data_IF_891797842187
#
_entry.id   IF_891797842187
#
_cell.length_a   1.000
_cell.length_b   1.000
_cell.length_c   1.000
_cell.angle_alpha   90.00
_cell.angle_beta   90.00
_cell.angle_gamma   90.00
#
_symmetry.space_group_name_H-M   'P 1'
#
loop_
_entity.id
_entity.type
_entity.pdbx_description
1 polymer ?
#
# COMPACT_ATOMS: atom_id res chain seq x y z
N UNK A 1 13.22 -7.89 1.10
CA UNK A 1 11.89 -7.33 1.08
C UNK A 1 10.68 -8.45 1.70
N UNK A 2 9.82 -7.80 2.72
CA UNK A 2 8.35 -8.37 2.68
C UNK A 2 7.49 -7.63 2.63
N UNK A 3 6.35 -7.25 1.98
CA UNK A 3 5.17 -6.59 1.93
C UNK A 3 4.27 -6.49 2.82
N UNK A 4 4.66 -5.32 3.88
CA UNK A 4 4.27 -5.37 5.18
C UNK A 4 2.32 -5.21 5.03
N UNK A 5 1.62 -6.45 5.42
CA UNK A 5 0.45 -6.81 5.41
C UNK A 5 0.17 -7.48 7.07
N UNK A 6 -1.05 -7.01 7.44
CA UNK A 6 -1.58 -7.30 8.77
C UNK A 6 -2.19 -9.00 8.31
N UNK A 7 -1.75 -9.81 9.10
CA UNK A 7 -2.79 -11.10 9.39
C UNK A 7 -4.12 -11.02 10.65
N UNK A 8 -5.11 -11.81 9.91
CA UNK A 8 -6.11 -11.16 10.45
C UNK A 8 -6.28 -12.95 11.25
N UNK A 9 -6.70 -13.33 12.39
CA UNK A 9 -7.44 -14.78 13.42
C UNK A 9 -8.24 -15.25 12.55
N UNK A 10 -8.08 -16.31 12.36
CA UNK A 10 -9.37 -17.48 11.23
C UNK A 10 -10.89 -17.13 11.89
N UNK A 11 -11.62 -17.00 11.29
CA UNK A 11 -12.91 -16.99 11.80
C UNK A 11 -13.47 -15.25 11.35
N UNK A 12 -11.97 -14.32 11.48
CA UNK A 12 -12.22 -13.03 11.38
C UNK A 12 -13.09 -13.22 9.79
N UNK A 13 -13.94 -12.20 9.64
CA UNK A 13 -14.86 -11.53 7.88
C UNK A 13 -13.61 -11.43 7.31
N UNK A 14 -12.67 -10.80 7.53
CA UNK A 14 -10.88 -10.57 6.59
C UNK A 14 -10.26 -11.76 6.70
N UNK A 15 -10.48 -13.25 7.00
CA UNK A 15 -9.77 -14.50 6.77
C UNK A 15 -9.52 -14.20 5.31
N UNK A 16 -8.20 -14.71 5.51
CA UNK A 16 -7.35 -14.29 4.06
C UNK A 16 -7.26 -13.63 3.24
N UNK A 17 -7.72 -12.56 3.47
CA UNK A 17 -8.10 -11.26 2.65
C UNK A 17 -6.79 -10.66 2.46
N UNK A 18 -5.56 -9.88 3.21
CA UNK A 18 -4.62 -9.39 3.17
C UNK A 18 -3.49 -10.14 2.75
N UNK A 19 -3.71 -11.78 3.03
CA UNK A 19 -2.60 -12.37 2.32
C UNK A 19 -3.40 -12.51 0.93
N UNK A 20 -4.36 -12.62 0.25
CA UNK A 20 -4.59 -12.20 -1.39
C UNK A 20 -4.63 -11.23 -1.34
N UNK A 21 -4.43 -10.18 -1.10
CA UNK A 21 -3.93 -8.64 -1.25
C UNK A 21 -2.48 -8.64 -1.51
N UNK A 22 -1.36 -9.39 -0.55
CA UNK A 22 -0.27 -9.60 -0.42
C UNK A 22 0.18 -10.60 -1.59
N UNK A 23 -0.14 -11.66 -2.23
CA UNK A 23 -0.31 -12.33 -3.34
C UNK A 23 -0.64 -11.45 -4.74
N UNK A 24 -1.45 -11.22 -4.66
CA UNK A 24 -1.72 -9.93 -6.38
C UNK A 24 -0.50 -8.60 -6.21
N UNK A 25 0.07 -8.48 -4.93
CA UNK A 25 0.54 -6.77 -5.23
C UNK A 25 1.83 -8.08 -5.88
N UNK A 26 2.21 -9.15 -4.87
CA UNK A 26 3.58 -9.65 -5.37
C UNK A 26 3.50 -10.07 -7.06
N UNK A 27 2.26 -10.50 -7.28
CA UNK A 27 2.22 -11.06 -8.49
C UNK A 27 2.33 -9.81 -10.03
N UNK A 28 2.20 -8.09 -9.77
CA UNK A 28 2.01 -7.12 -10.42
C UNK A 28 3.23 -6.17 -10.16
N UNK A 29 3.84 -6.88 -8.89
CA UNK A 29 5.28 -6.05 -8.34
C UNK A 29 6.43 -5.82 -10.13
N UNK A 30 6.83 -4.73 -10.31
CA UNK A 30 8.07 -4.68 -10.95
C UNK A 30 9.27 -3.66 -10.25
N UNK A 31 10.22 -4.08 -10.91
CA UNK A 31 11.55 -3.59 -9.79
C UNK A 31 11.55 -1.72 -9.62
N UNK A 32 10.73 -0.89 -10.54
CA UNK A 32 10.84 -0.02 -10.75
C UNK A 32 9.56 0.52 -9.60
N UNK A 33 8.49 -0.47 -9.43
CA UNK A 33 7.15 -0.36 -8.96
C UNK A 33 7.70 -0.39 -7.50
N UNK A 34 8.77 -1.34 -6.99
CA UNK A 34 8.90 -1.14 -6.01
C UNK A 34 10.01 -0.60 -5.19
N UNK A 35 11.27 0.05 -6.38
CA UNK A 35 11.75 1.01 -5.78
C UNK A 35 11.05 2.21 -5.20
N UNK A 36 10.29 2.50 -6.49
CA UNK A 36 9.15 3.81 -6.32
C UNK A 36 8.58 3.44 -4.69
N UNK A 37 8.00 2.47 -4.61
CA UNK A 37 7.50 2.51 -2.94
C UNK A 37 8.07 2.67 -1.57
N UNK A 38 9.72 2.11 -1.96
CA UNK A 38 10.49 1.98 -0.89
C UNK A 38 11.09 3.74 -0.62
N UNK A 39 11.23 4.16 -1.84
CA UNK A 39 11.58 5.72 -1.62
C UNK A 39 10.40 6.57 -1.23
N UNK A 40 9.28 6.06 -1.38
CA UNK A 40 7.75 6.71 -0.63
C UNK A 40 7.76 6.72 0.62
N UNK A 41 7.95 5.33 0.80
CA UNK A 41 8.57 4.72 2.86
C UNK A 41 9.38 5.93 2.99
N UNK A 42 10.31 5.93 2.57
CA UNK A 42 11.17 6.47 3.53
C UNK A 42 11.45 7.91 3.32
N UNK A 43 11.05 8.35 2.11
CA UNK A 43 10.55 9.86 2.33
C UNK A 43 9.60 10.18 3.19
N UNK A 44 8.56 9.44 3.86
CA UNK A 44 7.73 9.96 4.30
C UNK A 44 8.17 9.95 5.49
N UNK A 45 7.78 11.43 6.70
CA UNK A 45 7.94 11.57 7.59
C UNK A 45 7.85 10.29 8.98
N UNK A 46 8.32 10.25 10.32
CA UNK A 46 8.58 9.36 10.98
C UNK A 46 6.79 9.48 11.97
N UNK A 47 6.46 10.84 11.49
CA UNK A 47 5.65 10.94 12.65
C UNK A 47 4.30 10.88 11.92
N UNK A 48 4.33 10.68 10.63
CA UNK A 48 3.01 10.25 9.42
C UNK A 48 2.64 8.71 10.19
N UNK A 49 1.69 8.51 10.15
CA UNK A 49 0.76 6.94 10.29
C UNK A 49 0.57 6.54 9.08
N UNK A 50 1.31 6.22 7.78
CA UNK A 50 0.39 6.13 6.81
C UNK A 50 0.34 4.51 6.47
N UNK A 51 -0.93 3.46 6.18
CA UNK A 51 -0.85 2.43 6.14
C UNK A 51 -0.37 1.90 5.01
N UNK A 52 0.20 0.63 4.96
CA UNK A 52 1.26 0.06 3.53
C UNK A 52 0.34 -0.06 2.34
N UNK A 53 -1.00 -0.27 2.51
CA UNK A 53 -1.93 -0.35 1.66
C UNK A 53 -1.64 1.06 1.03
N UNK A 54 -1.79 2.31 1.58
CA UNK A 54 -1.56 3.30 0.28
C UNK A 54 -0.74 3.31 -0.66
N UNK A 55 0.61 3.16 -0.35
CA UNK A 55 1.66 3.30 -1.14
C UNK A 55 2.03 2.39 -2.51
N UNK A 56 1.06 0.81 -2.12
CA UNK A 56 0.79 0.15 -3.05
C UNK A 56 -0.40 0.56 -3.99
N UNK A 57 -1.33 0.92 -3.43
CA UNK A 57 -2.51 1.50 -4.29
C UNK A 57 -2.02 2.57 -5.46
N UNK A 58 -1.55 3.91 -4.53
CA UNK A 58 -0.87 4.82 -5.42
C UNK A 58 -0.07 4.49 -6.53
N UNK A 59 0.90 3.57 -6.12
CA UNK A 59 1.99 3.09 -7.33
C UNK A 59 1.56 2.10 -7.91
N UNK A 60 0.68 1.90 -8.09
CA UNK A 60 0.29 0.42 -8.75
C UNK A 60 -0.78 0.71 -9.26
N UNK A 61 -1.64 1.25 -8.98
CA UNK A 61 -3.59 1.90 -9.67
C UNK A 61 -2.91 2.92 -9.81
N UNK A 62 -2.30 4.16 -9.31
CA UNK A 62 -2.29 5.10 -9.87
C UNK A 62 -0.92 5.92 -10.35
N UNK A 63 -0.07 5.00 -10.76
CA UNK A 63 1.04 5.45 -11.20
C UNK A 63 2.17 6.72 -10.59
N UNK A 64 1.35 6.89 -9.40
CA UNK A 64 2.81 7.28 -8.23
C UNK A 64 4.06 7.34 -8.13
N UNK A 65 5.02 8.65 -8.70
CA UNK A 65 6.25 8.20 -8.34
C UNK A 65 6.78 9.01 -7.50
N UNK A 66 6.37 9.92 -6.91
CA UNK A 66 7.36 11.34 -6.02
C UNK A 66 6.22 11.47 -4.92
N UNK A 67 6.75 11.88 -3.65
CA UNK A 67 6.40 12.21 -2.25
C UNK A 67 5.46 12.97 -2.79
N UNK A 68 5.36 14.52 -3.47
CA UNK A 68 4.57 15.08 -3.86
C UNK A 68 3.71 14.78 -4.46
N UNK A 69 3.83 14.06 -5.40
CA UNK A 69 2.64 13.32 -6.19
C UNK A 69 1.56 12.44 -4.76
N UNK A 70 2.18 11.84 -4.21
CA UNK A 70 1.97 10.68 -3.11
C UNK A 70 1.14 11.56 -1.95
N UNK A 71 1.78 13.28 -1.64
CA UNK A 71 0.96 14.16 -0.55
C UNK A 71 -0.41 14.66 -1.56
N UNK A 72 -0.15 14.80 -3.09
CA UNK A 72 -1.34 15.26 -3.62
C UNK A 72 -2.54 13.79 -3.51
N UNK A 73 -2.30 12.52 -3.84
CA UNK A 73 -3.03 11.85 -3.92
C UNK A 73 -3.51 11.25 -2.46
N UNK A 74 -2.75 11.01 -1.16
CA UNK A 74 -3.86 11.18 -0.08
C UNK A 74 -4.77 12.36 -0.04
N UNK A 75 -4.56 13.41 0.20
CA UNK A 75 -5.91 14.32 0.29
C UNK A 75 -6.84 14.22 -0.67
N UNK A 76 -6.47 13.64 -2.02
CA UNK A 76 -7.73 13.52 -3.01
C UNK A 76 -8.49 11.84 -2.34
N UNK A 77 -7.62 11.18 -2.25
CA UNK A 77 -8.27 9.78 -1.08
C UNK A 77 -8.13 9.73 0.16
N UNK A 78 -8.50 10.06 1.18
CA UNK A 78 -8.89 10.26 2.73
C UNK A 78 -9.04 8.57 2.78
N UNK A 79 -7.65 8.27 3.71
CA UNK A 79 -7.60 6.83 4.71
C UNK A 79 -8.76 6.50 5.90
N UNK A 80 -9.41 6.16 5.85
CA UNK A 80 -10.63 5.53 6.07
C UNK A 80 -11.02 4.30 6.95
N UNK A 81 -10.77 3.65 8.11
CA UNK A 81 -11.04 1.95 7.93
C UNK A 81 -9.95 1.29 7.48
N UNK A 82 -10.80 0.04 7.01
CA UNK A 82 -10.55 -0.43 6.14
C UNK A 82 -10.15 0.00 4.51
N UNK A 83 -8.97 -0.47 3.97
CA UNK A 83 -8.88 -0.46 2.41
C UNK A 83 -9.16 -1.58 1.81
N UNK A 84 -10.46 -1.58 0.93
CA UNK A 84 -10.59 -2.62 0.23
C UNK A 84 -10.30 -2.32 -0.80
N UNK A 85 -9.23 -2.52 -1.59
CA UNK A 85 -8.31 -2.31 -2.12
C UNK A 85 -7.63 -3.69 -2.79
N UNK A 86 -7.72 -4.16 -4.03
CA UNK A 86 -7.36 -5.32 -4.50
C UNK A 86 -6.86 -4.87 -5.93
N UNK A 87 -5.30 -5.51 -6.41
CA UNK A 87 -4.71 -5.31 -7.59
C UNK A 87 -5.08 -6.45 -8.70
#
# INVERSE_FOLDING_TARGET
WQIDMIHLPEGSPWEGYFERVADRIAAVLTPETREAILRLKYETPDEEKIPGIAYYRAVLAEGVRSYAEFAAWLREHPIEGIIEWMP
#
